data_IF_787553402806
#
_entry.id   IF_787553402806
#
_cell.length_a   1.000
_cell.length_b   1.000
_cell.length_c   1.000
_cell.angle_alpha   90.00
_cell.angle_beta   90.00
_cell.angle_gamma   90.00
#
_symmetry.space_group_name_H-M   'P 1'
#
loop_
_entity.id
_entity.type
_entity.pdbx_description
1 polymer ?
#
# COMPACT_ATOMS: atom_id res chain seq x y z
N UNK A 1 24.45 57.05 17.60
CA UNK A 1 23.25 56.50 17.41
C UNK A 1 23.12 55.37 16.99
N UNK A 2 23.60 53.93 17.78
CA UNK A 2 23.93 52.11 16.99
C UNK A 2 22.80 51.71 17.34
N UNK A 3 21.97 51.18 16.28
CA UNK A 3 20.89 50.09 16.78
C UNK A 3 21.29 48.35 16.73
N UNK A 4 20.95 48.13 18.23
CA UNK A 4 20.91 46.99 18.74
C UNK A 4 20.19 45.97 18.34
N UNK A 5 20.40 44.72 17.75
CA UNK A 5 19.41 44.38 17.44
C UNK A 5 18.21 43.58 18.31
N UNK A 6 16.68 43.67 17.70
CA UNK A 6 15.77 43.00 18.34
C UNK A 6 16.22 41.74 18.56
N UNK A 7 16.62 40.40 19.02
CA UNK A 7 16.74 39.05 19.30
C UNK A 7 15.22 38.62 19.05
N UNK A 8 14.94 38.35 18.22
CA UNK A 8 13.60 37.37 17.96
C UNK A 8 13.99 36.12 18.65
N UNK A 9 13.47 35.91 19.82
CA UNK A 9 13.41 34.76 20.69
C UNK A 9 12.76 33.86 20.02
N UNK A 10 12.90 32.40 19.71
CA UNK A 10 12.38 32.29 18.61
C UNK A 10 11.91 30.83 19.76
N UNK A 11 10.52 30.96 20.16
CA UNK A 11 10.15 30.11 21.08
C UNK A 11 10.21 28.81 20.52
N UNK A 12 10.90 27.93 21.52
CA UNK A 12 10.84 26.60 21.51
C UNK A 12 9.91 26.17 21.94
N UNK A 13 9.13 25.68 20.56
CA UNK A 13 7.90 24.96 20.63
C UNK A 13 7.84 23.77 21.00
N UNK A 14 7.91 23.21 21.80
CA UNK A 14 7.28 22.00 22.57
C UNK A 14 7.05 21.26 21.80
N UNK A 15 7.54 20.58 20.94
CA UNK A 15 6.44 19.40 20.09
C UNK A 15 5.70 18.11 21.20
N UNK A 16 4.86 18.45 21.45
CA UNK A 16 3.64 17.44 22.36
C UNK A 16 4.15 16.29 21.44
N UNK A 17 4.84 15.33 22.65
CA UNK A 17 5.24 13.61 22.69
C UNK A 17 4.10 12.83 21.59
N UNK A 18 2.80 13.62 21.01
CA UNK A 18 1.77 12.66 20.70
C UNK A 18 1.59 13.15 19.01
N UNK A 19 2.37 14.12 18.31
CA UNK A 19 2.03 14.31 17.15
C UNK A 19 2.64 13.36 16.43
N UNK A 20 2.07 12.94 16.00
CA UNK A 20 2.21 11.93 14.64
C UNK A 20 2.65 12.71 13.20
N UNK A 21 3.89 12.47 12.48
CA UNK A 21 4.10 12.95 11.30
C UNK A 21 3.21 12.19 10.47
N UNK A 22 2.31 13.21 9.26
CA UNK A 22 1.37 12.68 7.93
C UNK A 22 2.43 11.54 7.19
N UNK A 23 3.25 11.79 7.51
CA UNK A 23 4.04 10.36 6.44
C UNK A 23 4.10 9.21 7.50
N UNK A 24 3.78 9.30 9.02
CA UNK A 24 3.37 7.57 9.81
C UNK A 24 2.48 6.87 9.04
N UNK A 25 1.22 7.61 8.11
CA UNK A 25 0.43 7.40 7.66
C UNK A 25 0.49 6.88 6.42
N UNK A 26 1.63 7.65 5.42
CA UNK A 26 1.79 7.21 4.27
C UNK A 26 2.97 6.23 4.06
N UNK A 27 3.37 5.69 5.25
CA UNK A 27 4.43 4.55 4.79
C UNK A 27 3.98 3.43 4.69
N UNK A 28 3.39 2.49 3.68
CA UNK A 28 3.96 1.43 3.68
C UNK A 28 3.38 0.99 5.54
N UNK A 29 2.31 0.67 5.55
CA UNK A 29 2.07 -0.56 6.28
C UNK A 29 1.63 -1.49 5.28
N UNK A 30 2.31 -2.62 6.25
CA UNK A 30 1.90 -4.25 5.39
C UNK A 30 0.54 -4.14 5.65
N UNK A 31 -0.28 -4.82 4.24
CA UNK A 31 -1.79 -4.94 3.96
C UNK A 31 -2.04 -5.68 5.48
N UNK A 32 -3.20 -5.17 5.72
CA UNK A 32 -3.66 -6.03 6.68
C UNK A 32 -4.36 -7.74 6.12
N UNK A 33 -3.93 -8.71 6.78
CA UNK A 33 -4.34 -9.72 5.68
C UNK A 33 -6.05 -10.21 5.24
N UNK A 34 -6.75 -8.91 6.24
CA UNK A 34 -8.07 -9.49 5.42
C UNK A 34 -8.35 -8.85 4.49
N UNK A 35 -8.01 -7.57 4.49
CA UNK A 35 -7.78 -6.79 3.11
C UNK A 35 -7.29 -7.66 1.82
N UNK A 36 -5.87 -7.94 1.75
CA UNK A 36 -5.29 -8.79 1.47
C UNK A 36 -6.11 -9.64 0.62
N UNK A 37 -6.84 -10.94 1.36
CA UNK A 37 -7.55 -11.91 1.30
C UNK A 37 -8.73 -11.03 0.23
N UNK A 38 -9.50 -9.59 0.21
CA UNK A 38 -10.44 -9.49 -0.29
C UNK A 38 -10.21 -8.93 -1.73
N UNK A 39 -8.62 -8.33 -1.72
CA UNK A 39 -8.19 -8.27 -2.95
C UNK A 39 -7.88 -9.71 -4.15
N UNK A 40 -7.58 -10.61 -3.62
CA UNK A 40 -7.33 -12.02 -4.03
C UNK A 40 -8.34 -12.26 -4.55
N UNK A 41 -9.58 -12.20 -3.59
CA UNK A 41 -11.00 -13.06 -4.13
C UNK A 41 -11.10 -12.00 -5.12
N UNK A 42 -11.22 -10.96 -5.38
CA UNK A 42 -11.58 -9.76 -6.46
C UNK A 42 -11.06 -10.02 -7.69
N UNK A 43 -9.66 -10.40 -7.55
CA UNK A 43 -8.90 -10.63 -8.70
C UNK A 43 -8.64 -12.15 -8.83
N UNK A 44 -9.40 -13.01 -8.57
CA UNK A 44 -9.97 -14.34 -8.80
C UNK A 44 -11.23 -14.80 -9.64
N UNK A 45 -11.84 -13.64 -8.37
CA UNK A 45 -13.25 -13.82 -9.75
C UNK A 45 -13.45 -12.41 -10.93
N UNK A 46 -12.52 -11.78 -11.14
CA UNK A 46 -12.37 -11.50 -12.47
C UNK A 46 -11.78 -12.50 -13.18
N UNK A 47 -10.68 -12.97 -12.92
CA UNK A 47 -9.83 -14.07 -13.64
C UNK A 47 -10.86 -15.30 -14.43
N UNK A 48 -11.34 -15.71 -13.55
CA UNK A 48 -12.81 -16.56 -13.74
C UNK A 48 -14.08 -16.07 -14.37
N UNK A 49 -14.37 -15.47 -14.24
CA UNK A 49 -15.36 -14.57 -14.66
C UNK A 49 -15.70 -14.18 -16.58
N UNK A 50 -14.27 -13.07 -16.52
CA UNK A 50 -13.87 -13.24 -17.86
C UNK A 50 -12.84 -13.99 -18.37
N UNK A 51 -12.64 -15.91 -17.89
CA UNK A 51 -11.60 -16.42 -18.71
C UNK A 51 -10.27 -16.31 -18.73
N UNK A 52 -9.55 -15.20 -17.97
CA UNK A 52 -8.44 -14.55 -18.05
C UNK A 52 -7.53 -15.52 -17.67
N UNK A 53 -6.31 -16.04 -18.65
CA UNK A 53 -5.55 -17.03 -18.41
C UNK A 53 -4.76 -16.49 -17.22
N UNK A 54 -4.67 -17.39 -15.91
CA UNK A 54 -3.67 -17.45 -14.87
C UNK A 54 -2.40 -16.82 -14.97
N UNK A 55 -1.84 -17.39 -16.33
CA UNK A 55 -0.38 -16.29 -16.55
C UNK A 55 -0.51 -15.42 -16.66
N UNK A 56 -1.32 -14.59 -16.48
CA UNK A 56 -1.77 -13.14 -16.57
C UNK A 56 -1.02 -12.32 -14.93
N UNK A 57 -1.33 -13.16 -13.70
CA UNK A 57 -0.76 -12.44 -12.73
C UNK A 57 0.56 -12.54 -12.48
N UNK A 58 1.32 -13.67 -13.19
CA UNK A 58 3.11 -13.31 -12.87
C UNK A 58 3.30 -12.51 -14.03
N UNK A 59 2.55 -11.66 -14.85
CA UNK A 59 3.24 -10.86 -15.98
C UNK A 59 3.88 -9.62 -15.52
N UNK A 60 4.64 -9.26 -15.38
CA UNK A 60 5.45 -8.05 -15.03
C UNK A 60 4.82 -6.70 -14.79
N UNK A 61 3.95 -6.32 -15.85
CA UNK A 61 3.08 -5.45 -16.06
C UNK A 61 1.77 -5.49 -15.72
N UNK A 62 1.15 -6.33 -15.11
CA UNK A 62 0.01 -6.83 -14.83
C UNK A 62 0.36 -6.65 -13.04
N UNK A 63 1.90 -6.92 -13.06
CA UNK A 63 2.37 -7.02 -11.31
C UNK A 63 2.20 -5.42 -11.47
N UNK A 64 2.93 -4.41 -11.95
CA UNK A 64 3.12 -2.92 -11.79
C UNK A 64 1.85 -2.67 -12.37
N UNK A 65 0.84 -2.63 -12.45
CA UNK A 65 -0.54 -2.09 -12.67
C UNK A 65 -1.12 -2.47 -11.17
N UNK A 66 -0.88 -3.77 -10.75
CA UNK A 66 -1.57 -3.86 -9.25
C UNK A 66 -1.05 -3.15 -7.95
N UNK A 67 0.31 -3.52 -8.23
CA UNK A 67 1.25 -2.58 -7.32
C UNK A 67 0.53 -1.18 -7.33
N UNK A 68 0.69 -0.49 -8.68
CA UNK A 68 0.31 0.70 -8.96
C UNK A 68 -0.89 1.25 -7.96
N UNK A 69 -1.86 0.29 -7.85
CA UNK A 69 -3.40 0.51 -7.42
C UNK A 69 -3.52 0.18 -6.42
N UNK A 70 -2.14 -0.40 -5.62
CA UNK A 70 -1.75 -0.93 -4.30
C UNK A 70 -0.69 -1.59 -3.61
N UNK A 71 0.49 -0.52 -3.42
CA UNK A 71 1.69 -0.76 -3.31
C UNK A 71 2.16 -1.67 -2.40
N UNK A 72 1.07 -2.03 -1.26
CA UNK A 72 1.56 -3.18 -0.26
C UNK A 72 0.76 -4.31 -0.27
N UNK A 73 0.53 -4.44 -1.80
CA UNK A 73 -0.06 -5.77 -2.21
C UNK A 73 0.93 -6.66 -2.73
N UNK A 74 1.14 -7.78 -2.26
CA UNK A 74 1.50 -8.83 -3.20
C UNK A 74 0.78 -9.65 -3.62
N UNK A 75 0.97 -9.73 -5.06
CA UNK A 75 0.01 -10.72 -5.93
C UNK A 75 0.51 -12.46 -5.80
N UNK A 76 -0.43 -13.15 -5.50
CA UNK A 76 -0.11 -14.91 -5.70
C UNK A 76 0.41 -15.40 -6.98
N UNK A 77 0.95 -16.07 -7.15
CA UNK A 77 1.48 -17.23 -8.03
C UNK A 77 0.61 -17.62 -8.94
N UNK A 78 0.17 -18.48 -10.15
CA UNK A 78 -0.52 -18.67 -10.76
C UNK A 78 -1.25 -19.58 -10.24
N UNK A 79 0.23 -20.50 -9.81
CA UNK A 79 0.27 -21.89 -8.66
C UNK A 79 -1.40 -22.00 -7.50
N UNK A 80 -0.79 -20.73 -6.67
CA UNK A 80 -1.73 -20.48 -5.72
C UNK A 80 -3.29 -19.71 -6.54
N UNK A 81 -3.14 -18.41 -7.43
CA UNK A 81 -4.43 -18.77 -7.73
C UNK A 81 -4.94 -19.39 -8.48
N UNK A 82 -4.98 -20.75 -9.10
CA UNK A 82 -5.32 -21.98 -9.51
C UNK A 82 -5.79 -22.96 -8.64
N UNK A 83 -5.16 -23.05 -7.53
CA UNK A 83 -5.13 -24.22 -7.09
C UNK A 83 -5.90 -23.26 -5.39
N UNK A 84 -5.46 -22.33 -4.88
CA UNK A 84 -6.54 -22.04 -3.73
C UNK A 84 -7.79 -21.60 -3.45
N UNK A 85 -8.17 -21.26 -4.98
CA UNK A 85 -9.73 -20.80 -4.96
C UNK A 85 -10.54 -21.44 -5.86
N UNK A 86 -10.23 -22.57 -6.46
CA UNK A 86 -11.11 -24.14 -7.25
C UNK A 86 -12.13 -24.71 -6.17
N UNK A 87 -11.53 -24.37 -4.80
CA UNK A 87 -11.36 -25.33 -3.84
C UNK A 87 -12.58 -24.82 -2.27
N UNK A 88 -12.20 -23.43 -2.11
CA UNK A 88 -13.40 -22.61 -1.17
C UNK A 88 -14.48 -22.58 -1.48
#
# INVERSE_FOLDING_TARGET
MSARSVITVRKNCRLNDGQTSIRSFYKNKELEKGYSDEIHRSITKAFVMCNIPFSIIENPWFIDLIKTLQPGYDPPSRQVLSGTLLGQ
#
